data_IF_460579401797
#
_entry.id   IF_460579401797
#
_cell.length_a   1.000
_cell.length_b   1.000
_cell.length_c   1.000
_cell.angle_alpha   90.00
_cell.angle_beta   90.00
_cell.angle_gamma   90.00
#
_symmetry.space_group_name_H-M   'P 1'
#
loop_
_entity.id
_entity.type
_entity.pdbx_description
1 polymer ?
#
# COMPACT_ATOMS: atom_id res chain seq x y z
N UNK A 1 -18.59 -24.39 -17.42
CA UNK A 1 -18.99 -23.38 -18.07
C UNK A 1 -18.27 -21.84 -18.33
N UNK A 2 -18.84 -21.49 -17.17
CA UNK A 2 -17.87 -19.66 -17.15
C UNK A 2 -16.62 -19.65 -17.12
N UNK A 3 -16.24 -20.52 -16.89
CA UNK A 3 -14.31 -20.53 -17.84
C UNK A 3 -14.12 -19.71 -19.05
N UNK A 4 -15.65 -20.60 -19.86
CA UNK A 4 -15.11 -20.52 -21.28
C UNK A 4 -15.87 -19.18 -21.74
N UNK A 5 -16.05 -18.30 -20.75
CA UNK A 5 -16.56 -17.16 -20.30
C UNK A 5 -15.86 -15.93 -20.03
N UNK A 6 -15.26 -15.72 -18.83
CA UNK A 6 -14.27 -14.94 -18.09
C UNK A 6 -13.63 -16.01 -17.48
N UNK A 7 -12.43 -16.26 -17.82
CA UNK A 7 -10.82 -16.99 -17.45
C UNK A 7 -9.90 -16.19 -16.66
N UNK A 8 -9.15 -16.48 -16.48
CA UNK A 8 -7.39 -15.69 -16.09
C UNK A 8 -7.59 -14.59 -17.16
N UNK A 9 -7.30 -14.76 -18.54
CA UNK A 9 -6.78 -14.13 -19.41
C UNK A 9 -7.92 -12.49 -19.99
N UNK A 10 -9.11 -12.87 -19.26
CA UNK A 10 -10.58 -11.75 -19.65
C UNK A 10 -9.58 -11.18 -17.99
N UNK A 11 -10.04 -11.63 -16.73
CA UNK A 11 -9.50 -11.05 -15.47
C UNK A 11 -7.85 -10.04 -15.71
N UNK A 12 -6.85 -10.71 -16.96
CA UNK A 12 -5.46 -10.47 -16.50
C UNK A 12 -5.68 -9.00 -17.72
N UNK A 13 -6.86 -9.23 -19.53
CA UNK A 13 -7.07 -7.79 -19.79
C UNK A 13 -7.53 -6.98 -19.33
N UNK A 14 -8.46 -7.04 -17.97
CA UNK A 14 -9.53 -5.87 -17.64
C UNK A 14 -8.15 -5.37 -16.27
N UNK A 15 -7.42 -6.36 -15.82
CA UNK A 15 -6.55 -5.67 -14.95
C UNK A 15 -5.85 -4.43 -16.11
N UNK A 16 -5.02 -4.94 -16.77
CA UNK A 16 -4.56 -3.92 -17.90
C UNK A 16 -5.22 -3.08 -18.03
N UNK A 17 -6.17 -2.77 -18.47
CA UNK A 17 -7.09 -2.22 -19.19
C UNK A 17 -7.61 -0.94 -18.04
N UNK A 18 -8.01 -1.67 -16.76
CA UNK A 18 -8.52 -0.37 -16.20
C UNK A 18 -7.89 -0.26 -14.77
N UNK A 19 -7.47 -1.60 -14.28
CA UNK A 19 -6.77 -1.77 -12.98
C UNK A 19 -5.47 -0.82 -13.02
N UNK A 20 -4.52 -1.13 -13.58
CA UNK A 20 -3.29 -1.32 -13.13
C UNK A 20 -3.00 0.54 -13.62
N UNK A 21 -1.63 0.70 -13.20
CA UNK A 21 -1.33 2.20 -13.32
C UNK A 21 -0.48 1.84 -14.82
N UNK A 22 -0.53 2.60 -15.86
CA UNK A 22 -0.16 2.23 -17.37
C UNK A 22 1.87 2.27 -16.52
N UNK A 23 1.88 2.09 -17.46
CA UNK A 23 3.46 1.69 -17.62
C UNK A 23 4.63 3.26 -17.75
N UNK A 24 4.06 3.86 -18.52
CA UNK A 24 4.88 4.91 -19.09
C UNK A 24 4.70 5.85 -18.40
N UNK A 25 3.03 6.49 -17.42
CA UNK A 25 2.65 6.75 -16.60
C UNK A 25 3.43 6.38 -15.34
N UNK A 26 3.68 5.13 -15.19
CA UNK A 26 4.31 4.79 -14.26
C UNK A 26 6.09 5.22 -13.71
N UNK A 27 6.51 5.21 -14.70
CA UNK A 27 7.87 6.00 -14.90
C UNK A 27 8.16 7.27 -15.16
N UNK A 28 7.13 7.95 -16.03
CA UNK A 28 6.65 9.14 -15.13
C UNK A 28 7.01 10.06 -13.88
N UNK A 29 5.92 9.24 -13.31
CA UNK A 29 5.71 9.90 -11.76
C UNK A 29 6.83 9.21 -11.16
N UNK A 30 7.74 8.09 -11.24
CA UNK A 30 9.34 7.35 -11.03
C UNK A 30 10.24 8.62 -11.08
N UNK A 31 10.31 9.25 -12.45
CA UNK A 31 11.12 10.35 -12.80
C UNK A 31 10.60 11.48 -11.92
N UNK A 32 9.47 12.22 -11.55
CA UNK A 32 9.01 12.75 -11.28
C UNK A 32 10.06 12.69 -9.35
N UNK A 33 9.49 11.75 -9.01
CA UNK A 33 10.46 11.31 -7.43
C UNK A 33 11.21 11.56 -7.34
N UNK A 34 12.27 10.98 -8.53
CA UNK A 34 13.81 11.19 -8.63
C UNK A 34 13.92 12.56 -8.68
N UNK A 35 13.69 13.50 -9.17
CA UNK A 35 14.52 14.82 -9.50
C UNK A 35 13.90 15.34 -8.32
N UNK A 36 12.70 15.22 -7.27
CA UNK A 36 12.70 15.75 -6.18
C UNK A 36 14.08 15.18 -5.34
N UNK A 37 14.13 14.19 -5.25
CA UNK A 37 15.18 13.43 -4.36
C UNK A 37 16.33 13.79 -4.69
N UNK A 38 16.53 14.08 -6.16
CA UNK A 38 18.16 14.37 -6.42
C UNK A 38 18.62 15.55 -6.24
N UNK A 39 17.10 16.58 -6.70
CA UNK A 39 17.80 17.98 -6.53
C UNK A 39 17.47 17.90 -4.60
N UNK A 40 17.30 17.60 -3.91
CA UNK A 40 17.28 17.48 -2.00
C UNK A 40 18.89 17.39 -1.82
N UNK A 41 18.91 16.27 -2.67
CA UNK A 41 20.55 15.80 -2.44
C UNK A 41 21.56 16.42 -2.64
N UNK A 42 21.55 17.07 -4.11
CA UNK A 42 21.94 18.61 -4.51
C UNK A 42 22.29 19.40 -3.27
N UNK A 43 21.24 20.20 -2.77
CA UNK A 43 21.04 21.20 -1.95
C UNK A 43 21.51 20.31 -0.32
N UNK A 44 21.47 19.15 0.03
CA UNK A 44 22.00 18.38 1.23
C UNK A 44 23.64 18.60 1.23
N UNK A 45 24.41 18.70 -0.17
CA UNK A 45 25.81 18.85 -0.31
C UNK A 45 26.34 19.91 -0.43
N UNK A 46 25.48 20.87 -0.44
CA UNK A 46 26.00 22.42 -0.42
C UNK A 46 25.68 23.22 1.00
N UNK A 47 24.81 22.14 1.88
CA UNK A 47 24.43 22.80 2.95
C UNK A 47 24.59 21.12 4.32
N UNK A 48 25.61 21.10 4.86
CA UNK A 48 25.58 20.10 5.44
C UNK A 48 25.01 19.43 7.00
N UNK A 49 24.79 20.70 7.43
CA UNK A 49 24.06 21.35 8.75
C UNK A 49 22.67 20.96 8.43
N UNK A 50 21.73 20.40 7.26
CA UNK A 50 20.55 20.17 6.90
C UNK A 50 20.42 18.62 7.63
N UNK A 51 19.37 18.71 7.82
CA UNK A 51 18.90 17.32 9.10
C UNK A 51 18.45 16.21 8.35
N UNK A 52 17.79 16.23 7.16
CA UNK A 52 17.31 15.37 6.00
C UNK A 52 18.63 14.47 5.44
N UNK A 53 18.77 13.21 5.79
CA UNK A 53 19.68 11.96 5.52
C UNK A 53 18.91 11.46 3.93
N UNK A 54 17.89 11.27 3.68
CA UNK A 54 17.57 10.67 2.29
C UNK A 54 15.74 10.79 2.03
N UNK A 55 15.55 10.89 0.98
CA UNK A 55 14.21 10.75 0.82
C UNK A 55 14.41 9.39 0.07
N UNK A 56 13.23 8.43 -0.05
CA UNK A 56 13.20 7.52 -1.42
C UNK A 56 11.53 7.20 -1.28
N UNK A 57 11.75 6.77 -2.06
CA UNK A 57 9.72 6.69 -3.02
C UNK A 57 9.72 5.40 -2.28
N UNK A 58 8.39 5.47 -1.89
CA UNK A 58 7.72 4.44 -0.71
C UNK A 58 6.35 4.23 -1.36
N UNK A 59 5.30 3.67 -0.58
CA UNK A 59 4.31 3.05 -1.17
C UNK A 59 3.63 2.25 -2.10
N UNK A 60 2.91 2.76 -2.91
CA UNK A 60 2.12 1.69 -4.20
C UNK A 60 3.33 1.92 -5.40
N UNK A 61 3.86 3.07 -5.60
CA UNK A 61 4.49 3.44 -6.45
C UNK A 61 6.00 2.43 -6.47
N UNK A 62 6.53 2.36 -5.59
CA UNK A 62 7.54 1.61 -5.28
C UNK A 62 7.87 0.47 -5.25
N UNK A 63 6.88 -0.21 -4.58
CA UNK A 63 6.25 -1.58 -4.77
C UNK A 63 5.52 -2.10 -5.78
N UNK A 64 5.14 -1.35 -7.16
CA UNK A 64 5.05 -1.68 -8.27
C UNK A 64 3.38 -2.32 -8.07
N UNK A 65 2.51 -1.76 -6.86
CA UNK A 65 1.48 -2.17 -6.79
C UNK A 65 0.37 -0.87 -6.75
N UNK A 66 0.83 -0.04 -7.70
CA UNK A 66 -0.26 0.96 -8.05
C UNK A 66 -0.84 0.74 -8.99
N UNK A 67 -2.48 1.79 -8.26
CA UNK A 67 -3.47 1.78 -9.30
C UNK A 67 -3.55 2.51 -10.12
N UNK A 68 -4.42 2.40 -11.74
CA UNK A 68 -4.62 3.74 -12.31
C UNK A 68 -5.30 4.81 -11.22
N UNK A 69 -5.70 4.30 -10.72
CA UNK A 69 -6.63 5.63 -9.45
C UNK A 69 -5.83 6.31 -8.47
N UNK A 70 -3.96 6.44 -8.99
CA UNK A 70 -3.22 6.59 -8.25
C UNK A 70 -3.16 8.12 -7.77
N UNK A 71 -3.20 8.81 -6.97
CA UNK A 71 -3.39 10.04 -7.16
C UNK A 71 -2.39 11.13 -6.54
N UNK A 72 -1.27 10.68 -5.39
CA UNK A 72 0.09 10.72 -4.93
C UNK A 72 1.09 10.21 -5.08
N UNK A 73 1.85 10.48 -4.98
CA UNK A 73 3.70 9.80 -5.30
C UNK A 73 4.08 10.11 -3.51
N UNK A 74 4.28 8.87 -3.11
CA UNK A 74 4.62 8.58 -1.86
C UNK A 74 5.81 8.79 -1.55
N UNK A 75 6.82 9.61 -0.79
CA UNK A 75 8.01 9.29 -0.74
C UNK A 75 8.34 9.58 1.05
N UNK A 76 9.35 8.66 1.57
CA UNK A 76 9.40 8.79 2.72
C UNK A 76 11.17 10.00 2.91
N UNK A 77 11.21 10.91 4.04
CA UNK A 77 11.95 11.16 3.92
C UNK A 77 12.41 11.10 5.55
N UNK A 78 13.70 10.70 5.75
CA UNK A 78 14.87 10.53 6.37
C UNK A 78 15.43 11.87 7.06
N UNK A 79 15.17 12.28 8.40
CA UNK A 79 15.05 13.13 9.47
C UNK A 79 16.30 12.81 11.00
N UNK A 80 17.70 13.36 10.51
CA UNK A 80 18.13 13.80 12.17
C UNK A 80 18.65 14.66 12.08
N UNK A 81 19.43 14.65 13.28
CA UNK A 81 20.02 15.64 13.72
C UNK A 81 19.27 16.20 15.54
N UNK A 82 20.35 17.26 16.23
CA UNK A 82 19.77 18.33 17.71
C UNK A 82 18.54 19.10 17.39
N UNK A 83 18.72 19.59 16.00
CA UNK A 83 17.17 20.43 15.80
C UNK A 83 15.49 20.19 15.30
N UNK A 84 15.55 18.82 15.11
CA UNK A 84 15.01 18.08 14.48
C UNK A 84 13.49 17.87 15.73
N UNK A 85 12.28 18.55 15.17
CA UNK A 85 11.55 18.75 16.50
C UNK A 85 10.79 17.34 16.97
N UNK A 86 10.46 16.76 17.87
CA UNK A 86 9.89 15.64 18.23
C UNK A 86 8.17 15.54 18.06
N UNK A 87 7.82 16.69 18.36
CA UNK A 87 6.03 17.13 18.43
C UNK A 87 6.25 17.22 16.68
N UNK A 88 5.09 16.33 16.51
CA UNK A 88 4.69 16.16 14.80
C UNK A 88 4.32 17.58 14.21
N UNK A 89 3.55 17.92 14.72
CA UNK A 89 3.39 19.59 13.97
C UNK A 89 4.08 20.56 13.47
N UNK A 90 5.21 20.55 14.38
CA UNK A 90 6.48 20.78 14.91
C UNK A 90 7.63 20.62 13.78
N UNK A 91 7.29 19.29 13.21
CA UNK A 91 8.72 18.13 12.18
C UNK A 91 8.14 18.30 11.37
N UNK A 92 6.52 18.31 11.02
CA UNK A 92 5.90 18.78 9.85
C UNK A 92 6.31 20.65 9.37
N UNK A 93 5.84 21.18 10.10
CA UNK A 93 6.06 22.90 9.51
C UNK A 93 8.36 23.01 9.26
N UNK A 94 8.59 22.18 10.25
CA UNK A 94 10.27 21.79 9.76
C UNK A 94 10.51 21.26 9.14
N UNK A 95 9.58 20.50 8.09
CA UNK A 95 10.03 19.25 7.23
C UNK A 95 9.58 20.69 5.87
N UNK A 96 8.25 20.93 6.11
CA UNK A 96 7.92 21.79 5.11
C UNK A 96 8.96 23.54 4.76
N UNK A 97 9.31 23.71 6.00
CA UNK A 97 10.46 24.72 5.61
C UNK A 97 11.45 24.51 5.38
N UNK A 98 12.33 23.33 5.35
CA UNK A 98 13.20 22.92 4.68
C UNK A 98 12.74 22.40 3.19
N UNK A 99 11.56 21.63 2.69
CA UNK A 99 11.73 21.59 1.17
C UNK A 99 11.03 22.70 0.46
N UNK A 100 10.41 23.89 1.11
CA UNK A 100 10.85 25.19 0.38
C UNK A 100 12.07 25.92 0.44
N UNK A 101 13.24 25.61 0.86
CA UNK A 101 14.42 25.84 1.43
C UNK A 101 15.36 25.47 0.04
N UNK A 102 14.75 24.29 -0.30
CA UNK A 102 15.32 23.06 -1.35
C UNK A 102 14.85 23.37 -2.88
N UNK A 103 13.34 23.89 -2.54
CA UNK A 103 12.88 23.86 -3.63
C UNK A 103 12.62 25.48 -3.93
N UNK A 104 14.01 26.77 -4.00
CA UNK A 104 13.25 28.21 -4.26
C UNK A 104 12.42 28.19 -5.02
N UNK A 105 12.24 27.60 -6.23
CA UNK A 105 11.17 27.94 -7.38
C UNK A 105 10.09 27.63 -7.24
N UNK A 106 9.45 26.73 -6.19
CA UNK A 106 8.23 26.21 -5.80
C UNK A 106 7.76 28.02 -5.23
N UNK A 107 6.63 28.13 -5.31
CA UNK A 107 5.50 28.87 -4.53
C UNK A 107 5.39 28.72 -2.92
N UNK A 108 5.10 29.19 -1.94
CA UNK A 108 5.03 28.78 -0.57
C UNK A 108 3.73 27.44 -0.26
N UNK A 109 3.17 28.16 -1.54
CA UNK A 109 1.43 27.32 -1.56
C UNK A 109 1.81 25.87 -1.88
N UNK A 110 2.81 25.69 -2.84
CA UNK A 110 2.93 24.27 -3.38
C UNK A 110 3.41 23.52 -2.64
N UNK A 111 3.50 23.72 -1.09
CA UNK A 111 4.51 22.59 -0.07
C UNK A 111 4.14 23.12 1.17
N UNK A 112 2.93 22.11 1.45
CA UNK A 112 1.92 22.42 2.50
C UNK A 112 1.88 21.25 3.52
N UNK A 113 2.22 21.33 5.16
CA UNK A 113 2.08 20.33 5.68
C UNK A 113 0.50 19.97 6.41
N UNK A 114 0.24 18.51 5.98
CA UNK A 114 -0.91 17.99 5.89
C UNK A 114 -1.28 17.91 7.50
N UNK A 115 -1.85 16.68 7.62
CA UNK A 115 -2.03 16.05 9.34
C UNK A 115 -0.75 15.24 9.62
N UNK A 116 -0.16 14.60 8.73
CA UNK A 116 0.90 13.47 9.34
C UNK A 116 1.90 13.21 7.59
N UNK A 117 1.83 14.59 6.38
CA UNK A 117 2.93 14.31 5.76
C UNK A 117 2.86 15.78 5.25
N UNK A 118 4.29 16.17 4.34
CA UNK A 118 4.43 17.63 3.59
C UNK A 118 4.04 17.11 2.36
N UNK A 119 2.99 17.76 1.57
CA UNK A 119 2.44 17.86 0.46
C UNK A 119 3.28 18.61 -0.80
N UNK A 120 3.45 18.14 -1.67
CA UNK A 120 4.67 19.30 -2.49
C UNK A 120 3.72 19.40 -4.18
N UNK A 121 2.75 19.62 -4.21
CA UNK A 121 2.58 20.09 -5.36
C UNK A 121 2.98 20.65 -6.31
N UNK A 122 2.77 19.60 -8.04
CA UNK A 122 3.78 20.45 -9.13
C UNK A 122 2.48 21.04 -10.08
N UNK A 123 2.28 22.21 -10.04
CA UNK A 123 1.24 22.92 -11.37
C UNK A 123 1.61 22.41 -12.94
N UNK A 124 0.41 22.07 -13.42
CA UNK A 124 0.33 21.78 -14.58
C UNK A 124 0.92 20.33 -14.91
N UNK A 125 1.74 19.64 -14.47
CA UNK A 125 1.84 18.59 -14.91
C UNK A 125 2.41 17.37 -13.67
N UNK A 126 2.30 16.10 -13.39
CA UNK A 126 2.80 15.90 -12.35
C UNK A 126 1.73 15.33 -11.51
N UNK A 127 1.81 14.10 -10.62
CA UNK A 127 1.18 14.52 -8.90
C UNK A 127 1.47 14.91 -8.28
N UNK A 128 1.03 15.44 -7.44
CA UNK A 128 0.69 15.69 -5.76
C UNK A 128 1.98 14.66 -4.95
N UNK A 129 3.07 14.75 -4.65
CA UNK A 129 3.90 14.00 -3.94
C UNK A 129 4.15 14.34 -2.12
N UNK A 130 4.12 13.28 -1.76
CA UNK A 130 3.65 13.28 -0.03
C UNK A 130 4.54 12.55 0.61
N UNK A 131 5.18 14.00 1.19
CA UNK A 131 6.74 13.32 1.74
C UNK A 131 6.30 13.25 3.53
N UNK A 132 6.60 12.02 3.77
CA UNK A 132 6.73 11.41 5.12
C UNK A 132 7.34 11.58 5.75
N UNK A 133 7.36 12.55 6.82
CA UNK A 133 8.56 12.18 7.55
C UNK A 133 8.82 10.85 8.90
N UNK A 134 10.01 10.81 8.76
CA UNK A 134 10.75 9.37 9.69
C UNK A 134 12.22 10.00 10.55
N UNK A 135 12.12 10.31 12.22
CA UNK A 135 12.82 10.46 12.80
C UNK A 135 14.00 9.40 12.33
N UNK A 136 15.41 10.19 11.87
CA UNK A 136 15.97 8.71 12.28
C UNK A 136 17.30 9.13 13.04
N UNK A 137 18.06 7.97 13.49
CA UNK A 137 19.24 7.98 14.36
C UNK A 137 20.34 7.36 14.20
N UNK A 138 20.58 7.10 12.36
CA UNK A 138 21.70 6.33 12.50
C UNK A 138 21.72 4.73 12.15
N UNK A 139 20.58 4.46 12.12
CA UNK A 139 20.85 2.51 11.88
C UNK A 139 20.62 2.20 10.99
N UNK A 140 21.73 1.37 11.02
CA UNK A 140 22.42 0.63 9.23
C UNK A 140 21.54 0.47 8.78
N UNK A 141 20.39 -0.15 8.97
CA UNK A 141 19.52 -0.90 8.20
C UNK A 141 17.96 0.28 7.74
N UNK A 142 18.44 1.36 8.28
CA UNK A 142 17.05 2.42 7.72
C UNK A 142 16.24 2.57 8.74
N UNK A 143 16.15 1.82 10.20
CA UNK A 143 15.15 1.82 11.07
C UNK A 143 14.77 3.68 11.69
N UNK A 144 13.99 4.07 11.65
CA UNK A 144 13.37 5.26 12.16
C UNK A 144 11.94 5.31 13.08
N UNK A 145 11.58 6.34 13.53
CA UNK A 145 10.03 6.58 13.99
C UNK A 145 9.67 7.04 12.56
N UNK A 146 8.49 6.81 12.18
CA UNK A 146 7.51 7.39 10.92
C UNK A 146 6.59 8.09 12.00
N UNK A 147 5.79 8.75 11.62
CA UNK A 147 4.75 9.43 12.04
C UNK A 147 3.75 8.77 11.09
N UNK A 148 2.90 8.25 12.23
CA UNK A 148 1.98 7.53 11.91
C UNK A 148 0.62 8.32 11.38
N UNK A 149 0.09 7.77 10.32
CA UNK A 149 -0.75 8.80 9.28
C UNK A 149 -2.19 8.37 9.85
N UNK A 150 -2.62 7.59 10.98
CA UNK A 150 -3.21 6.96 11.76
C UNK A 150 -4.02 8.05 12.68
N UNK A 151 -2.82 8.46 13.47
CA UNK A 151 -2.78 9.05 14.93
C UNK A 151 -1.93 9.93 15.25
N UNK A 152 -0.56 10.07 14.58
CA UNK A 152 0.41 11.01 14.91
C UNK A 152 1.38 9.87 15.58
N UNK A 153 1.07 9.46 16.17
CA UNK A 153 2.83 8.10 16.72
C UNK A 153 3.53 8.17 16.17
N UNK A 154 4.50 7.87 16.73
CA UNK A 154 6.16 7.42 16.18
C UNK A 154 5.79 5.77 16.03
N UNK A 155 6.05 5.89 14.89
CA UNK A 155 6.29 4.16 14.40
C UNK A 155 7.52 3.67 14.27
N UNK A 156 8.18 2.61 14.84
CA UNK A 156 9.46 1.84 14.14
C UNK A 156 9.30 1.39 13.35
N UNK A 157 9.84 1.78 12.36
CA UNK A 157 9.94 1.04 10.62
C UNK A 157 11.21 1.12 9.90
N UNK A 158 11.41 0.79 8.69
CA UNK A 158 12.18 0.60 7.91
C UNK A 158 11.54 0.58 6.41
N UNK A 159 11.57 1.34 5.55
CA UNK A 159 11.08 1.30 4.36
C UNK A 159 11.87 0.28 3.30
N UNK A 160 13.29 0.82 3.60
CA UNK A 160 13.78 -0.03 2.41
C UNK A 160 13.30 -1.75 2.66
N UNK A 161 12.83 -1.79 4.74
CA UNK A 161 12.78 -3.72 4.51
C UNK A 161 11.59 -3.84 4.62
N UNK A 162 10.36 -2.95 3.93
CA UNK A 162 9.24 -3.20 3.92
C UNK A 162 9.55 -2.97 2.21
N UNK A 163 10.11 -2.54 1.41
CA UNK A 163 10.33 -2.43 -0.34
C UNK A 163 11.23 -4.15 -0.36
N UNK A 164 11.86 -4.34 0.42
CA UNK A 164 12.70 -6.02 0.27
C UNK A 164 11.19 -6.92 0.83
N UNK A 165 11.00 -6.87 2.16
CA UNK A 165 9.58 -8.05 2.12
C UNK A 165 8.72 -8.02 0.56
N UNK A 166 8.26 -6.64 0.08
CA UNK A 166 7.62 -7.34 -1.02
C UNK A 166 8.34 -7.76 -1.88
N UNK A 167 9.02 -6.98 -2.43
CA UNK A 167 10.44 -7.89 -3.78
C UNK A 167 10.41 -9.07 -3.27
N UNK A 168 10.42 -9.73 -2.59
CA UNK A 168 11.06 -11.03 -1.87
C UNK A 168 9.50 -11.93 -2.71
N UNK A 169 8.47 -11.05 -2.42
CA UNK A 169 7.26 -12.46 -2.61
C UNK A 169 7.33 -11.75 -4.33
N UNK A 170 6.98 -10.72 -5.01
CA UNK A 170 7.42 -10.29 -6.20
C UNK A 170 8.22 -11.09 -6.48
N UNK A 171 9.78 -11.66 -6.25
CA UNK A 171 10.64 -12.65 -6.99
C UNK A 171 10.04 -13.97 -7.12
N UNK A 172 9.30 -14.76 -5.99
CA UNK A 172 8.96 -15.79 -5.51
C UNK A 172 7.53 -16.13 -6.75
N UNK A 173 6.62 -14.58 -7.14
CA UNK A 173 5.93 -14.67 -7.89
C UNK A 173 5.98 -13.96 -9.20
N UNK A 174 6.31 -13.73 -10.03
CA UNK A 174 7.19 -12.74 -10.54
C UNK A 174 6.30 -11.83 -11.25
N UNK A 175 5.65 -11.81 -11.78
CA UNK A 175 4.10 -11.43 -12.64
C UNK A 175 2.99 -11.17 -11.58
N UNK A 176 2.68 -12.52 -11.27
CA UNK A 176 1.37 -12.64 -10.43
C UNK A 176 1.10 -11.54 -9.33
N UNK A 177 2.47 -11.80 -8.17
CA UNK A 177 2.18 -11.28 -6.75
C UNK A 177 1.78 -9.77 -7.31
N UNK A 178 2.13 -9.22 -7.40
CA UNK A 178 1.86 -7.71 -7.99
C UNK A 178 0.47 -7.57 -8.59
N UNK A 179 -0.10 -8.24 -9.36
CA UNK A 179 -1.18 -8.14 -9.76
C UNK A 179 -2.10 -8.48 -9.27
N UNK A 180 -2.21 -9.78 -8.21
CA UNK A 180 -3.38 -10.42 -7.65
C UNK A 180 -3.65 -9.24 -6.35
N UNK A 181 -2.65 -8.08 -6.42
CA UNK A 181 -2.37 -6.93 -5.04
C UNK A 181 -3.04 -5.95 -5.32
N UNK A 182 -2.86 -5.74 -6.85
CA UNK A 182 -4.04 -4.87 -7.19
C UNK A 182 -5.66 -4.96 -7.83
N UNK A 183 -5.58 -5.93 -8.35
CA UNK A 183 -7.02 -6.72 -7.69
C UNK A 183 -7.61 -6.51 -6.76
N UNK A 184 -6.85 -6.76 -5.78
CA UNK A 184 -7.54 -6.72 -4.26
C UNK A 184 -7.63 -5.91 -3.94
N UNK A 185 -6.89 -4.65 -4.41
CA UNK A 185 -7.31 -3.42 -3.71
C UNK A 185 -8.41 -2.50 -4.65
N UNK A 186 -8.42 -2.81 -5.77
CA UNK A 186 -9.16 -2.44 -6.54
C UNK A 186 -10.61 -2.78 -6.39
N UNK A 187 -11.41 -4.69 -5.98
CA UNK A 187 -11.80 -4.61 -5.17
C UNK A 187 -12.30 -3.99 -3.86
N UNK A 188 -11.14 -3.95 -3.03
CA UNK A 188 -11.59 -3.24 -2.02
C UNK A 188 -11.51 -1.76 -2.33
N UNK A 189 -11.21 -0.55 -2.78
CA UNK A 189 -11.61 0.37 -2.87
C UNK A 189 -12.77 0.74 -3.71
N UNK A 190 -13.30 -0.53 -4.62
CA UNK A 190 -15.03 -0.47 -4.74
C UNK A 190 -15.94 -0.67 -3.29
N UNK A 191 -15.31 -1.79 -2.55
CA UNK A 191 -16.15 -1.68 -1.20
C UNK A 191 -16.04 -0.65 -0.18
N UNK A 192 -15.15 0.17 -0.37
CA UNK A 192 -15.04 1.80 0.25
C UNK A 192 -15.85 2.56 -0.45
N UNK A 193 -16.45 2.42 -1.61
CA UNK A 193 -17.08 3.41 -2.53
C UNK A 193 -18.92 3.00 -2.39
N UNK A 194 -19.30 1.64 -2.37
CA UNK A 194 -20.56 0.85 -1.79
C UNK A 194 -21.06 0.90 -0.24
N UNK A 195 -19.84 0.55 0.43
CA UNK A 195 -20.14 0.19 1.90
C UNK A 195 -20.04 1.59 2.86
N UNK A 196 -20.70 2.41 3.44
CA UNK A 196 -20.09 3.27 4.20
C UNK A 196 -19.43 2.75 5.53
N UNK A 197 -18.51 3.34 6.23
CA UNK A 197 -17.88 2.90 7.16
C UNK A 197 -16.51 2.24 6.70
N UNK A 198 -16.94 1.14 5.08
CA UNK A 198 -16.08 0.09 4.85
C UNK A 198 -15.02 0.53 5.06
N UNK A 199 -13.80 -0.09 5.30
CA UNK A 199 -12.32 -0.05 5.80
C UNK A 199 -11.37 -0.76 5.09
N UNK A 200 -10.60 -0.75 4.35
CA UNK A 200 -9.03 -2.31 4.54
C UNK A 200 -8.11 -1.43 3.93
N UNK A 201 -7.06 -1.59 4.59
CA UNK A 201 -5.85 -0.59 4.18
C UNK A 201 -5.41 -1.56 3.17
N UNK A 202 -4.60 -0.76 2.31
CA UNK A 202 -3.72 -1.64 0.99
C UNK A 202 -2.28 -2.12 1.87
N UNK A 203 -1.94 -2.07 2.58
CA UNK A 203 -0.92 -2.67 3.63
C UNK A 203 -0.98 -4.29 4.48
N UNK A 204 -2.36 -3.36 4.32
CA UNK A 204 -3.33 -5.27 5.45
C UNK A 204 -3.76 -6.16 3.96
N UNK A 205 -4.07 -5.60 3.08
CA UNK A 205 -4.13 -6.56 1.73
C UNK A 205 -3.12 -7.53 1.54
N UNK A 206 -1.70 -6.51 0.84
CA UNK A 206 -0.27 -7.36 0.73
C UNK A 206 0.33 -7.63 2.00
N UNK A 207 -0.34 -7.90 3.18
CA UNK A 207 0.05 -8.86 4.13
C UNK A 207 -0.61 -10.16 4.05
N UNK A 208 -1.75 -10.71 3.76
CA UNK A 208 -3.04 -11.13 3.25
C UNK A 208 -2.03 -12.06 2.71
N UNK A 209 -2.01 -11.59 1.36
CA UNK A 209 -1.08 -11.96 0.13
C UNK A 209 -0.13 -12.12 0.04
N UNK A 210 1.18 -11.96 0.90
CA UNK A 210 2.01 -12.24 1.40
C UNK A 210 2.16 -13.50 2.09
N UNK A 211 1.27 -13.50 2.88
CA UNK A 211 1.18 -15.01 3.99
C UNK A 211 0.52 -16.02 2.64
N UNK A 212 -0.37 -15.93 1.85
CA UNK A 212 -1.01 -16.94 0.87
C UNK A 212 0.30 -17.52 0.05
N UNK A 213 1.14 -16.54 -0.31
CA UNK A 213 2.35 -16.84 -1.00
C UNK A 213 3.13 -17.33 -0.60
N UNK A 214 3.65 -17.01 1.14
CA UNK A 214 4.51 -17.76 1.84
C UNK A 214 3.84 -19.29 1.81
N UNK A 215 2.60 -19.11 2.61
CA UNK A 215 2.01 -20.62 2.32
C UNK A 215 2.09 -21.53 1.11
N UNK A 216 2.77 -20.94 -0.01
CA UNK A 216 2.70 -21.76 -1.27
C UNK A 216 1.59 -22.38 -2.09
N UNK A 217 0.78 -21.06 -2.36
CA UNK A 217 -0.77 -20.61 -3.17
C UNK A 217 0.19 -20.21 -4.50
N UNK A 218 -0.20 -20.54 -5.52
CA UNK A 218 -0.43 -20.85 -7.05
C UNK A 218 -1.07 -19.10 -6.97
N UNK A 219 -0.57 -18.13 -7.76
CA UNK A 219 -0.86 -16.76 -8.06
C UNK A 219 -1.42 -17.00 -9.98
N UNK A 220 -0.96 -17.58 -10.30
CA UNK A 220 -0.84 -17.67 -11.78
C UNK A 220 -2.61 -17.75 -12.49
N UNK A 221 -3.24 -18.35 -11.76
CA UNK A 221 -4.78 -18.59 -11.87
C UNK A 221 -5.43 -17.12 -11.43
N UNK A 222 -5.83 -16.08 -11.68
CA UNK A 222 -6.24 -14.73 -11.55
C UNK A 222 -7.89 -14.93 -10.38
N UNK A 223 -8.89 -15.39 -11.01
CA UNK A 223 -9.90 -16.27 -10.30
C UNK A 223 -9.56 -17.06 -9.32
N UNK A 224 -8.65 -17.88 -9.46
CA UNK A 224 -8.86 -18.68 -8.21
C UNK A 224 -7.93 -17.99 -6.65
N UNK A 225 -6.62 -17.13 -7.29
CA UNK A 225 -5.90 -16.52 -6.45
C UNK A 225 -6.63 -15.62 -5.43
N UNK A 226 -7.77 -14.88 -6.43
CA UNK A 226 -8.43 -14.09 -5.70
C UNK A 226 -9.29 -14.76 -4.86
N UNK A 227 -9.83 -16.07 -5.20
CA UNK A 227 -10.88 -16.80 -4.15
C UNK A 227 -10.36 -17.19 -2.84
N UNK A 228 -8.68 -17.69 -3.40
CA UNK A 228 -8.09 -18.01 -2.03
C UNK A 228 -8.03 -16.83 -1.06
N UNK A 229 -7.75 -15.47 -1.74
CA UNK A 229 -7.76 -14.13 -0.61
C UNK A 229 -9.18 -14.24 0.32
N UNK A 230 -10.91 -14.41 -0.59
CA UNK A 230 -11.60 -14.27 0.00
C UNK A 230 -12.10 -15.36 0.65
N UNK A 231 -11.80 -16.33 0.45
CA UNK A 231 -11.96 -17.53 1.63
C UNK A 231 -10.81 -17.82 2.76
N UNK A 232 -9.66 -16.74 2.12
CA UNK A 232 -8.75 -17.26 4.10
C UNK A 232 -9.48 -15.55 4.65
N UNK A 233 -9.97 -14.76 4.30
CA UNK A 233 -10.78 -13.88 5.19
C UNK A 233 -11.70 -14.10 6.14
N UNK A 234 -12.89 -15.08 4.60
CA UNK A 234 -14.27 -15.64 5.12
C UNK A 234 -14.19 -16.82 6.35
N UNK A 235 -12.95 -17.76 6.12
CA UNK A 235 -12.52 -18.96 6.84
C UNK A 235 -11.96 -19.07 8.29
N UNK A 236 -11.19 -17.83 8.04
CA UNK A 236 -10.63 -17.07 9.32
C UNK A 236 -11.25 -15.81 9.92
N UNK A 237 -12.35 -15.61 9.76
CA UNK A 237 -13.12 -14.83 10.26
C UNK A 237 -12.49 -13.18 10.29
N UNK A 238 -11.31 -13.67 9.61
CA UNK A 238 -10.47 -12.34 9.72
C UNK A 238 -9.84 -11.69 11.50
N UNK A 239 -10.06 -13.10 12.12
CA UNK A 239 -9.00 -12.70 13.52
C UNK A 239 -7.83 -13.68 13.81
N UNK A 240 -7.73 -14.77 12.21
CA UNK A 240 -6.21 -15.46 12.21
C UNK A 240 -4.81 -14.17 12.79
N UNK A 241 -3.90 -14.18 13.76
CA UNK A 241 -2.91 -13.63 13.93
C UNK A 241 -2.35 -13.81 12.70
N UNK A 242 -1.41 -13.21 11.67
CA UNK A 242 -0.43 -13.07 10.89
C UNK A 242 0.93 -12.49 11.53
N UNK A 243 1.90 -13.22 11.00
CA UNK A 243 3.05 -12.84 11.13
C UNK A 243 4.20 -13.68 10.48
N UNK A 244 5.14 -12.65 9.97
CA UNK A 244 6.00 -13.05 9.39
C UNK A 244 7.62 -12.88 10.35
N UNK A 245 8.02 -13.81 9.67
CA UNK A 245 10.01 -14.49 10.80
C UNK A 245 11.13 -13.39 9.25
N UNK A 246 10.96 -12.50 8.69
CA UNK A 246 11.30 -12.08 7.79
C UNK A 246 13.10 -11.13 8.32
N UNK A 247 12.53 -10.15 9.08
CA UNK A 247 13.36 -9.72 9.98
C UNK A 247 13.09 -9.92 11.59
N UNK A 248 12.84 -10.66 12.03
CA UNK A 248 12.43 -11.31 13.32
C UNK A 248 12.37 -12.59 13.26
N UNK A 249 12.26 -13.10 14.82
CA UNK A 249 11.73 -14.78 14.80
C UNK A 249 10.05 -14.36 15.29
N UNK A 250 9.18 -15.34 14.70
CA UNK A 250 7.99 -14.78 15.20
C UNK A 250 7.88 -15.25 16.86
N UNK A 251 8.59 -15.70 17.51
CA UNK A 251 8.84 -15.97 18.92
C UNK A 251 8.86 -15.07 19.74
N UNK A 252 9.63 -13.31 18.92
CA UNK A 252 9.77 -12.13 19.56
C UNK A 252 8.38 -11.49 19.33
N UNK A 253 7.02 -11.75 18.75
CA UNK A 253 5.60 -11.17 18.79
C UNK A 253 5.10 -11.31 20.02
N UNK A 254 4.52 -10.21 20.56
CA UNK A 254 4.15 -10.40 22.09
C UNK A 254 2.50 -11.10 22.03
N UNK A 255 1.73 -10.65 23.01
CA UNK A 255 0.26 -10.66 22.86
C UNK A 255 -0.12 -9.55 22.28
N UNK A 256 -1.33 -9.75 21.86
CA UNK A 256 -2.24 -8.57 21.09
C UNK A 256 -3.84 -9.14 21.71
N UNK A 257 -4.36 -7.81 21.74
CA UNK A 257 -5.78 -8.11 22.20
C UNK A 257 -6.81 -7.28 21.43
N UNK A 258 -6.10 -6.73 20.53
CA UNK A 258 -6.70 -6.11 18.86
C UNK A 258 -7.88 -7.50 18.21
N UNK A 259 -9.04 -7.21 17.65
CA UNK A 259 -9.94 -8.29 17.07
C UNK A 259 -9.21 -8.62 15.92
N UNK A 260 -8.28 -7.69 15.25
CA UNK A 260 -7.56 -8.27 14.07
C UNK A 260 -5.73 -8.28 14.48
N UNK A 261 -5.20 -8.76 14.10
CA UNK A 261 -3.85 -9.22 14.53
C UNK A 261 -2.97 -9.56 12.93
N UNK A 262 -2.58 -8.54 12.46
CA UNK A 262 -1.58 -8.54 11.66
C UNK A 262 -0.50 -7.70 12.02
N UNK A 263 0.91 -8.52 12.21
CA UNK A 263 1.98 -8.38 12.56
C UNK A 263 3.33 -7.23 11.38
N UNK A 264 3.01 -6.14 11.77
CA UNK A 264 4.20 -5.55 10.66
C UNK A 264 5.60 -6.33 10.89
N UNK A 265 5.56 -6.94 9.38
CA UNK A 265 6.65 -7.98 9.24
C UNK A 265 8.43 -6.74 9.47
N UNK A 266 8.22 -5.72 9.73
CA UNK A 266 9.95 -4.83 10.20
C UNK A 266 9.50 -5.00 11.77
N UNK A 267 8.62 -4.79 12.58
CA UNK A 267 8.38 -4.44 13.99
C UNK A 267 7.63 -5.23 14.54
N UNK A 268 8.28 -6.19 15.18
CA UNK A 268 7.27 -7.28 15.99
C UNK A 268 6.18 -6.73 16.89
N UNK A 269 6.55 -5.58 17.87
CA UNK A 269 5.13 -4.89 18.36
C UNK A 269 4.52 -4.04 17.70
N UNK A 270 3.99 -3.81 16.51
CA UNK A 270 3.56 -3.13 16.10
C UNK A 270 2.42 -3.82 15.05
N UNK A 271 0.88 -4.06 15.28
CA UNK A 271 -0.15 -4.31 14.29
C UNK A 271 -0.45 -3.46 13.61
N UNK A 272 -0.43 -3.74 12.57
CA UNK A 272 -0.76 -2.94 11.18
C UNK A 272 -2.51 -2.58 11.44
N UNK A 273 -2.79 -3.54 12.14
CA UNK A 273 -4.31 -3.59 11.89
C UNK A 273 -4.98 -3.26 13.57
N UNK A 274 -4.04 -2.30 14.45
CA UNK A 274 -4.65 -2.00 15.64
C UNK A 274 -5.26 -0.88 15.84
N UNK A 275 -6.71 -0.39 15.01
CA UNK A 275 -7.71 0.16 14.85
C UNK A 275 -8.36 -0.13 14.22
N UNK A 276 -8.62 -1.55 13.76
CA UNK A 276 -9.84 -2.37 13.53
C UNK A 276 -10.69 -2.69 14.21
N UNK A 277 -11.45 -2.43 14.40
CA UNK A 277 -13.10 -2.60 15.25
C UNK A 277 -13.48 -4.21 14.78
N UNK A 278 -13.87 -5.17 15.49
CA UNK A 278 -14.82 -6.30 15.29
C UNK A 278 -15.85 -5.65 14.22
N UNK A 279 -16.43 -4.48 14.11
CA UNK A 279 -17.56 -4.54 12.88
C UNK A 279 -16.55 -4.07 11.79
N UNK A 280 -15.38 -3.52 11.99
CA UNK A 280 -14.58 -3.52 10.85
C UNK A 280 -14.29 -5.16 9.97
N UNK A 281 -14.02 -6.06 11.09
CA UNK A 281 -13.53 -7.52 10.59
C UNK A 281 -14.77 -8.19 10.07
N UNK A 282 -15.90 -7.59 10.55
CA UNK A 282 -17.31 -8.96 10.67
C UNK A 282 -17.48 -8.07 9.13
N UNK A 283 -17.68 -6.87 8.72
CA UNK A 283 -18.18 -6.01 7.10
C UNK A 283 -16.65 -6.83 6.42
N UNK A 284 -15.79 -6.37 6.62
CA UNK A 284 -14.78 -7.15 5.65
C UNK A 284 -14.80 -8.66 5.38
N UNK A 285 -15.06 -9.57 6.34
CA UNK A 285 -16.12 -10.85 6.00
C UNK A 285 -16.97 -11.23 5.14
N UNK A 286 -17.92 -9.99 5.91
CA UNK A 286 -19.27 -9.96 4.91
C UNK A 286 -19.06 -9.45 3.44
N UNK A 287 -17.95 -8.45 3.04
CA UNK A 287 -17.70 -8.19 1.71
C UNK A 287 -17.30 -9.21 1.07
N UNK A 288 -15.87 -10.37 1.40
CA UNK A 288 -15.09 -11.01 1.08
C UNK A 288 -16.60 -12.59 0.78
N UNK A 289 -17.22 -13.12 1.56
CA UNK A 289 -17.97 -13.92 1.72
C UNK A 289 -18.31 -13.62 -0.04
N UNK A 290 -19.29 -12.47 0.03
CA UNK A 290 -20.12 -12.08 -1.71
C UNK A 290 -18.91 -11.98 -2.76
N UNK A 291 -17.64 -11.85 -2.23
CA UNK A 291 -16.87 -11.72 -3.63
C UNK A 291 -16.74 -13.20 -3.47
N UNK A 292 -16.41 -14.27 -2.87
CA UNK A 292 -16.07 -15.59 -3.18
C UNK A 292 -17.19 -16.09 -3.71
N UNK A 293 -18.93 -16.02 -3.24
CA UNK A 293 -19.95 -16.77 -4.08
C UNK A 293 -19.92 -15.89 -5.34
N UNK A 294 -19.29 -14.39 -5.91
CA UNK A 294 -20.11 -14.04 -6.62
C UNK A 294 -18.71 -14.83 -7.86
N UNK A 295 -17.83 -15.13 -7.60
CA UNK A 295 -16.29 -15.97 -8.49
C UNK A 295 -16.72 -17.24 -8.54
N UNK A 296 -17.27 -18.52 -7.48
CA UNK A 296 -17.93 -19.61 -7.75
C UNK A 296 -19.13 -19.56 -8.27
N UNK A 297 -19.93 -18.55 -8.40
CA UNK A 297 -21.81 -18.68 -9.32
C UNK A 297 -20.91 -18.04 -11.08
N UNK A 298 -19.97 -17.06 -11.10
CA UNK A 298 -19.49 -16.90 -12.02
C UNK A 298 -18.76 -17.94 -13.04
N UNK A 299 -18.18 -18.86 -12.01
CA UNK A 299 -17.24 -19.97 -12.89
C UNK A 299 -18.33 -20.81 -13.13
N UNK A 300 -19.58 -21.45 -12.25
CA UNK A 300 -20.95 -22.19 -12.60
C UNK A 300 -21.58 -21.78 -13.70
N UNK A 301 -21.67 -20.22 -14.20
CA UNK A 301 -22.49 -19.51 -14.86
C UNK A 301 -22.89 -20.38 -16.43
N UNK A 302 -24.25 -20.33 -16.65
CA UNK A 302 -24.71 -21.36 -17.77
C UNK A 302 -23.84 -20.21 -19.05
N UNK A 303 -24.08 -18.84 -19.15
CA UNK A 303 -24.14 -18.07 -20.33
C UNK A 303 -22.96 -16.82 -19.62
N UNK A 304 -22.40 -15.87 -21.23
CA UNK A 304 -21.76 -15.39 -20.31
C UNK A 304 -22.07 -14.10 -19.86
N UNK A 305 -23.57 -13.33 -20.08
CA UNK A 305 -24.18 -12.56 -20.09
C UNK A 305 -24.19 -12.67 -18.19
N UNK A 306 -24.57 -13.93 -17.45
CA UNK A 306 -24.67 -13.89 -16.35
C UNK A 306 -23.07 -14.15 -15.98
N UNK A 307 -21.97 -14.64 -16.42
CA UNK A 307 -20.24 -14.66 -16.10
C UNK A 307 -20.27 -13.26 -15.52
N UNK A 308 -20.84 -12.29 -16.83
CA UNK A 308 -19.72 -10.86 -16.51
C UNK A 308 -20.82 -10.26 -15.05
N UNK A 309 -22.17 -10.22 -15.26
CA UNK A 309 -22.72 -9.95 -14.41
C UNK A 309 -22.43 -10.09 -12.44
N UNK A 310 -21.68 -11.64 -12.10
CA UNK A 310 -21.34 -12.18 -11.16
C UNK A 310 -20.10 -11.20 -11.47
N UNK A 311 -18.75 -11.16 -12.23
CA UNK A 311 -17.63 -10.97 -12.25
C UNK A 311 -18.22 -8.65 -11.62
N UNK A 312 -19.02 -8.53 -11.85
CA UNK A 312 -19.27 -7.22 -12.08
C UNK A 312 -19.65 -6.66 -10.42
N UNK A 313 -20.09 -8.11 -9.50
CA UNK A 313 -20.13 -7.70 -8.36
C UNK A 313 -18.84 -7.70 -7.64
N UNK A 314 -17.54 -7.97 -7.96
CA UNK A 314 -16.82 -7.99 -7.41
C UNK A 314 -15.72 -7.03 -8.08
N UNK A 315 -16.00 -6.36 -9.45
CA UNK A 315 -14.91 -5.28 -9.63
C UNK A 315 -16.00 -4.09 -10.29
N UNK A 316 -17.09 -4.35 -10.33
CA UNK A 316 -18.23 -3.04 -10.49
C UNK A 316 -18.39 -3.21 -12.21
N UNK A 317 -19.16 -2.03 -12.81
CA UNK A 317 -19.43 -2.00 -13.85
C UNK A 317 -18.65 -1.64 -15.04
N UNK A 318 -17.56 -1.34 -14.39
CA UNK A 318 -16.47 -0.89 -15.28
C UNK A 318 -15.47 -2.62 -16.19
N UNK A 319 -15.94 -3.80 -15.13
CA UNK A 319 -16.02 -4.79 -15.90
C UNK A 319 -16.85 -5.39 -16.96
N UNK A 320 -16.62 -5.41 -18.29
CA UNK A 320 -17.06 -5.67 -19.31
C UNK A 320 -16.88 -6.32 -20.57
N UNK A 321 -15.93 -7.94 -19.65
CA UNK A 321 -15.33 -8.54 -20.84
C UNK A 321 -16.37 -9.44 -21.59
#
# INVERSE_FOLDING_TARGET
MGRQHVDHNEIAAFAQDKVNLPKDKADEYRAQARRLREKLEGYLSEHPDFTLRKMMLSGSLAKGTALRSLNDIDVACYISGAAAPKDVKALLDYLAERLRKAFPNFSPDQVQPQTYSVTVSFRGSGLDVDVVPILYDGDAQWYGNLVSQDDGSFLKTSIPLHLEFAGKRKRAQEKHFAQVVRLAKFWSRRMKQERDGFRFKSFMIEMILAKLCDDGLDFSDYPEALQHFFTYIARTDFREKIVFGDYYPASSVGTFTDPVQIVDPVNAVNNVARLYTAANADSIVEAALDAGDAIDAALAAPNKQLTVAYWQKVFGSSFQV
#
